data_IF_944495372402
#
_entry.id   IF_944495372402
#
_cell.length_a   1.000
_cell.length_b   1.000
_cell.length_c   1.000
_cell.angle_alpha   90.00
_cell.angle_beta   90.00
_cell.angle_gamma   90.00
#
_symmetry.space_group_name_H-M   'P 1'
#
loop_
_entity.id
_entity.type
_entity.pdbx_description
1 polymer ?
#
# COMPACT_ATOMS: atom_id res chain seq x y z
N UNK A 1 -32.88 -2.73 -5.37
CA UNK A 1 -31.81 -2.45 -6.18
C UNK A 1 -30.37 -1.87 -5.45
N UNK A 2 -29.96 -2.92 -4.48
CA UNK A 2 -28.06 -2.39 -3.81
C UNK A 2 -27.71 -3.38 -4.07
N UNK A 3 -27.92 -5.09 -4.40
CA UNK A 3 -27.05 -6.32 -4.37
C UNK A 3 -25.69 -6.13 -4.96
N UNK A 4 -25.75 -5.50 -6.51
CA UNK A 4 -24.45 -5.56 -7.10
C UNK A 4 -23.49 -5.05 -6.68
N UNK A 5 -23.46 -3.45 -5.90
CA UNK A 5 -22.53 -2.87 -5.63
C UNK A 5 -20.98 -3.61 -5.02
N UNK A 6 -21.43 -4.49 -3.75
CA UNK A 6 -20.60 -5.51 -3.24
C UNK A 6 -20.31 -6.65 -3.61
N UNK A 7 -20.87 -7.03 -4.70
CA UNK A 7 -20.07 -7.92 -5.44
C UNK A 7 -18.79 -8.22 -6.40
N UNK A 8 -19.36 -6.84 -6.82
CA UNK A 8 -18.27 -6.17 -7.79
C UNK A 8 -16.87 -5.73 -7.16
N UNK A 9 -16.66 -5.33 -5.95
CA UNK A 9 -15.54 -5.40 -5.08
C UNK A 9 -14.80 -6.94 -4.40
N UNK A 10 -15.76 -7.43 -4.35
CA UNK A 10 -15.24 -9.31 -3.62
C UNK A 10 -14.92 -9.72 -5.30
N UNK A 11 -15.17 -9.77 -6.44
CA UNK A 11 -14.83 -9.87 -7.42
C UNK A 11 -13.42 -9.78 -7.84
N UNK A 12 -13.19 -8.30 -7.81
CA UNK A 12 -11.76 -7.71 -8.24
C UNK A 12 -10.81 -8.71 -7.15
N UNK A 13 -11.17 -9.12 -6.01
CA UNK A 13 -10.39 -9.48 -5.17
C UNK A 13 -10.17 -10.51 -5.65
N UNK A 14 -10.43 -11.54 -6.12
CA UNK A 14 -10.46 -12.98 -6.45
C UNK A 14 -10.27 -13.34 -7.95
N UNK A 15 -10.27 -12.87 -8.96
CA UNK A 15 -10.62 -13.28 -10.46
C UNK A 15 -9.38 -13.06 -10.91
N UNK A 16 -7.84 -13.25 -10.39
CA UNK A 16 -6.40 -12.84 -10.84
C UNK A 16 -5.01 -12.62 -10.11
N UNK A 17 -4.04 -13.40 -10.47
CA UNK A 17 -3.03 -12.71 -9.78
C UNK A 17 -2.30 -14.14 -9.22
N UNK A 18 -1.47 -15.09 -9.17
CA UNK A 18 -0.38 -15.85 -8.07
C UNK A 18 -0.24 -14.46 -6.91
N UNK A 19 -0.60 -14.69 -5.96
CA UNK A 19 0.46 -13.93 -4.59
C UNK A 19 1.62 -13.10 -5.49
N UNK A 20 1.49 -12.06 -5.61
CA UNK A 20 2.32 -11.36 -6.25
C UNK A 20 3.13 -11.07 -5.33
N UNK A 21 4.65 -11.81 -5.71
CA UNK A 21 5.74 -11.49 -4.94
C UNK A 21 6.00 -10.00 -4.09
N UNK A 22 5.50 -9.31 -4.76
CA UNK A 22 5.78 -7.93 -3.84
C UNK A 22 4.31 -7.55 -3.31
N UNK A 23 3.61 -8.10 -3.58
CA UNK A 23 2.48 -8.07 -2.17
C UNK A 23 3.50 -8.76 -0.91
N UNK A 24 3.90 -10.11 -1.07
CA UNK A 24 4.43 -10.65 0.33
C UNK A 24 5.53 -9.73 0.83
N UNK A 25 6.69 -9.25 -0.03
CA UNK A 25 7.57 -8.26 0.36
C UNK A 25 7.13 -7.36 0.76
N UNK A 26 6.23 -6.34 0.73
CA UNK A 26 5.32 -4.90 1.03
C UNK A 26 5.05 -5.41 2.66
N UNK A 27 4.01 -6.35 2.64
CA UNK A 27 3.04 -6.94 3.75
C UNK A 27 4.52 -7.54 4.74
N UNK A 28 5.68 -8.20 4.57
CA UNK A 28 6.84 -8.60 5.48
C UNK A 28 7.50 -7.28 5.60
N UNK A 29 7.71 -6.16 5.02
CA UNK A 29 8.25 -4.69 5.38
C UNK A 29 7.48 -3.61 5.89
N UNK A 30 6.40 -4.03 6.00
CA UNK A 30 5.52 -3.16 6.82
C UNK A 30 5.41 -3.11 8.55
N UNK A 31 5.84 -1.67 8.61
CA UNK A 31 5.69 -1.43 10.50
C UNK A 31 4.56 -2.28 11.14
N UNK A 32 4.51 -2.63 12.52
CA UNK A 32 3.75 -2.99 13.54
C UNK A 32 2.66 -2.44 13.32
N UNK A 33 2.75 -1.07 13.33
CA UNK A 33 1.70 0.43 13.35
C UNK A 33 1.45 0.99 12.15
N UNK A 34 1.67 0.51 10.98
CA UNK A 34 1.51 0.61 9.82
C UNK A 34 0.20 -0.37 9.12
N UNK A 35 -0.98 -0.23 8.78
CA UNK A 35 -1.68 -0.79 8.18
C UNK A 35 -2.14 -0.15 6.55
N UNK A 36 -2.15 -1.16 6.37
CA UNK A 36 -2.57 -1.19 4.83
C UNK A 36 -3.81 -1.91 4.24
N UNK A 37 -4.18 -0.40 3.56
CA UNK A 37 -5.76 -0.63 2.95
C UNK A 37 -5.58 -0.92 1.49
N UNK A 38 -4.48 -0.76 0.52
CA UNK A 38 -4.71 -1.56 -0.62
C UNK A 38 -3.28 -1.58 -1.30
N UNK A 39 -3.51 -2.67 -2.16
CA UNK A 39 -1.73 -2.15 -2.90
C UNK A 39 -2.39 -3.02 -4.47
N UNK A 40 -1.84 -1.66 -5.28
CA UNK A 40 -2.07 -1.89 -6.60
C UNK A 40 -0.47 -1.96 -7.16
N UNK A 41 -1.08 -3.45 -7.77
CA UNK A 41 0.61 -3.51 -8.70
C UNK A 41 0.24 -3.34 -10.23
N UNK A 42 1.20 -2.36 -10.96
CA UNK A 42 0.95 -2.24 -12.38
C UNK A 42 1.99 -2.75 -12.73
N UNK A 43 2.90 -2.08 -14.32
CA UNK A 43 3.92 -3.19 -14.91
C UNK A 43 4.82 -2.79 -14.22
N UNK A 44 5.11 -1.75 -14.36
CA UNK A 44 6.27 -0.65 -13.66
C UNK A 44 6.33 -0.47 -12.73
N UNK A 45 5.69 -0.07 -11.41
CA UNK A 45 5.41 0.52 -10.40
C UNK A 45 3.96 -0.26 -9.18
N UNK A 46 4.03 -0.66 -7.96
CA UNK A 46 3.56 -0.50 -6.72
C UNK A 46 3.01 0.47 -6.08
N UNK A 47 1.61 0.95 -6.27
CA UNK A 47 1.01 1.91 -5.59
C UNK A 47 0.43 1.05 -4.24
N UNK A 48 0.67 1.82 -2.93
CA UNK A 48 0.31 1.27 -1.55
C UNK A 48 -0.11 2.19 -0.44
N UNK A 49 -1.80 2.06 -0.42
CA UNK A 49 -2.53 2.99 -0.10
C UNK A 49 -2.44 2.19 2.01
N UNK A 50 -2.48 3.02 2.78
CA UNK A 50 -2.67 2.82 4.38
C UNK A 50 -2.59 3.97 4.86
N UNK A 51 -2.88 3.30 6.68
CA UNK A 51 -3.12 4.57 7.45
C UNK A 51 -1.65 4.41 8.43
N UNK A 52 -1.78 5.43 9.41
CA UNK A 52 -0.84 4.95 10.58
C UNK A 52 -0.82 5.88 11.39
N UNK A 53 -0.58 5.95 12.63
CA UNK A 53 -0.67 6.51 13.49
C UNK A 53 0.28 7.74 14.43
N UNK A 54 1.44 7.40 13.26
CA UNK A 54 2.63 8.66 13.30
C UNK A 54 3.27 8.96 11.86
N UNK A 55 3.89 9.80 11.45
CA UNK A 55 4.49 10.26 10.17
C UNK A 55 5.99 9.47 10.31
N UNK A 56 6.38 8.66 11.27
CA UNK A 56 7.54 7.95 11.88
C UNK A 56 7.51 6.83 11.91
N UNK A 57 6.24 6.48 11.40
CA UNK A 57 6.14 4.63 10.68
C UNK A 57 5.73 4.74 9.80
N UNK A 58 5.30 6.16 8.96
CA UNK A 58 5.72 6.03 7.42
C UNK A 58 6.73 6.16 7.29
N UNK A 59 7.46 6.93 7.77
CA UNK A 59 9.20 7.14 7.03
C UNK A 59 9.72 5.96 7.30
N UNK A 60 9.49 4.99 8.14
CA UNK A 60 10.18 3.95 8.61
C UNK A 60 10.06 2.81 7.40
N UNK A 61 8.70 2.85 6.88
CA UNK A 61 8.11 1.79 5.62
C UNK A 61 8.84 2.28 4.35
N UNK A 62 8.81 3.72 4.24
CA UNK A 62 9.77 3.99 3.14
C UNK A 62 10.86 4.00 3.04
N UNK A 63 11.33 3.93 4.39
CA UNK A 63 13.42 3.57 4.58
C UNK A 63 13.02 1.49 4.01
N UNK A 64 12.50 0.80 4.60
CA UNK A 64 12.26 -0.11 4.87
C UNK A 64 11.70 -1.09 2.99
N UNK A 65 11.13 -0.36 2.14
CA UNK A 65 10.45 -0.39 0.41
C UNK A 65 12.09 -0.17 0.00
N UNK A 66 12.80 1.20 0.42
CA UNK A 66 13.93 1.29 -0.40
C UNK A 66 15.05 0.71 0.01
N UNK A 67 14.96 0.09 1.61
CA UNK A 67 16.42 -0.97 1.54
C UNK A 67 16.13 -2.36 0.80
N UNK A 68 14.87 -2.79 0.47
CA UNK A 68 14.73 -4.02 0.26
C UNK A 68 15.62 -3.90 -1.71
N UNK A 69 15.82 -3.47 -2.18
CA UNK A 69 16.64 -3.29 -3.15
C UNK A 69 15.61 -3.96 -4.68
N UNK A 70 14.18 -3.96 -4.62
CA UNK A 70 13.55 -4.51 -5.43
C UNK A 70 12.13 -2.95 -5.88
N UNK A 71 12.35 -2.03 -5.25
CA UNK A 71 11.23 -0.53 -5.40
C UNK A 71 12.71 0.14 -5.52
N UNK A 72 12.64 0.76 -6.40
CA UNK A 72 13.01 2.66 -6.70
C UNK A 72 12.28 3.50 -6.66
N UNK A 73 12.70 4.72 -6.94
CA UNK A 73 12.38 6.07 -6.30
C UNK A 73 10.74 6.05 -6.16
N UNK A 74 10.56 5.27 -4.54
CA UNK A 74 9.58 5.16 -3.53
C UNK A 74 9.57 6.97 -3.00
N UNK A 75 8.08 7.30 -3.19
CA UNK A 75 7.81 8.42 -2.79
C UNK A 75 6.48 8.45 -2.42
N UNK A 76 6.43 9.71 -0.99
CA UNK A 76 4.90 9.82 -0.46
C UNK A 76 4.24 10.72 -1.38
N UNK A 77 2.85 10.00 -1.38
CA UNK A 77 2.09 10.95 -2.32
C UNK A 77 0.69 11.76 -1.62
N UNK A 78 -0.08 11.33 -0.77
CA UNK A 78 -0.50 11.67 0.55
C UNK A 78 -0.77 12.00 1.83
N UNK A 79 -1.00 13.08 2.24
CA UNK A 79 -1.28 12.83 3.96
C UNK A 79 -2.30 13.80 4.20
N UNK A 80 -3.00 12.94 4.13
CA UNK A 80 -4.87 13.44 4.74
C UNK A 80 -4.88 12.81 6.35
N UNK A 81 -4.85 14.11 6.87
CA UNK A 81 -5.40 13.29 8.39
C UNK A 81 -7.31 13.98 7.98
N UNK A 82 -7.68 12.03 8.18
CA UNK A 82 -8.93 11.87 7.97
C UNK A 82 -9.90 12.93 8.49
N UNK A 83 -10.61 13.20 7.74
CA UNK A 83 -12.07 14.32 7.75
C UNK A 83 -13.10 13.76 9.01
N UNK A 84 -12.83 12.47 9.56
CA UNK A 84 -13.38 12.16 10.82
C UNK A 84 -12.68 11.31 11.64
N UNK A 85 -12.48 12.64 12.80
CA UNK A 85 -12.14 12.05 14.59
C UNK A 85 -11.07 10.69 14.41
N UNK A 86 -10.44 10.87 13.85
CA UNK A 86 -8.97 9.84 13.36
C UNK A 86 -7.84 10.57 13.85
N UNK A 87 -7.37 10.12 14.78
CA UNK A 87 -5.75 10.44 15.29
C UNK A 87 -4.59 9.68 13.36
N UNK A 88 -5.47 8.77 13.09
CA UNK A 88 -4.50 8.18 11.70
C UNK A 88 -4.71 8.82 10.45
N UNK A 89 -2.87 8.77 9.89
CA UNK A 89 -2.95 9.87 8.91
C UNK A 89 -3.34 8.35 7.44
N UNK A 90 -3.53 9.04 6.80
CA UNK A 90 -3.96 7.93 5.92
C UNK A 90 -2.87 8.87 4.53
N UNK A 91 -2.09 7.17 4.26
CA UNK A 91 -0.83 7.97 3.13
C UNK A 91 -1.46 6.91 1.64
N UNK A 92 -0.39 7.39 0.92
CA UNK A 92 -0.19 6.70 -0.46
C UNK A 92 1.44 6.85 -0.74
N UNK A 93 2.20 5.79 -0.54
CA UNK A 93 3.51 5.66 -1.18
C UNK A 93 3.37 5.05 -2.89
N UNK A 94 4.11 5.15 -3.63
CA UNK A 94 4.51 4.78 -5.05
C UNK A 94 5.74 4.31 -5.00
N UNK A 95 5.76 3.42 -5.81
CA UNK A 95 7.26 2.84 -5.85
C UNK A 95 7.08 2.37 -7.31
N UNK A 96 8.55 2.34 -7.94
CA UNK A 96 9.04 2.10 -9.10
C UNK A 96 9.37 0.47 -9.03
N UNK A 97 8.97 -0.67 -9.87
CA UNK A 97 9.58 -1.88 -9.72
C UNK A 97 10.78 -1.64 -10.39
N UNK A 98 12.27 -2.50 -9.53
CA UNK A 98 13.17 -2.60 -10.13
C UNK A 98 13.01 -3.91 -10.96
N UNK A 99 13.06 -3.97 -11.97
CA UNK A 99 14.04 -5.39 -12.74
C UNK A 99 15.01 -5.55 -12.25
N UNK A 100 15.67 -7.05 -11.86
CA UNK A 100 17.01 -7.62 -11.15
C UNK A 100 17.81 -8.04 -12.53
#
# INVERSE_FOLDING_TARGET
RTFQKQIDIFSKITSSTPKSEYVNLITSLTPAEVFLNSITDNEDSVQIMGYSGSEQNISQFIKNLSSAGKFKDVSLNKISSGEDNSSAIVFTIWAGISEI
#
